data_IF_424966832679
#
_entry.id   IF_424966832679
#
_cell.length_a   1.000
_cell.length_b   1.000
_cell.length_c   1.000
_cell.angle_alpha   90.00
_cell.angle_beta   90.00
_cell.angle_gamma   90.00
#
_symmetry.space_group_name_H-M   'P 1'
#
loop_
_entity.id
_entity.type
_entity.pdbx_description
1 polymer ?
#
# COMPACT_ATOMS: atom_id res chain seq x y z
N UNK A 1 19.10 -21.36 17.44
CA UNK A 1 17.69 -20.66 18.16
C UNK A 1 16.87 -20.74 16.40
N UNK A 2 16.47 -20.59 16.60
CA UNK A 2 15.58 -19.99 15.33
C UNK A 2 14.96 -18.82 15.64
N UNK A 3 14.86 -17.83 14.73
CA UNK A 3 14.29 -16.87 14.93
C UNK A 3 13.01 -16.17 13.45
N UNK A 4 12.43 -15.34 13.08
CA UNK A 4 11.93 -15.15 12.19
C UNK A 4 11.63 -13.32 13.16
N UNK A 5 11.67 -12.62 11.44
CA UNK A 5 11.10 -11.04 11.62
C UNK A 5 11.08 -10.56 10.58
N UNK A 6 9.66 -10.58 9.89
CA UNK A 6 8.89 -10.15 8.96
C UNK A 6 7.45 -9.64 8.55
N UNK A 7 7.11 -8.75 8.06
CA UNK A 7 6.18 -7.81 8.09
C UNK A 7 6.05 -7.64 6.69
N UNK A 8 4.62 -7.59 6.56
CA UNK A 8 4.11 -7.26 4.81
C UNK A 8 2.69 -6.81 5.12
N UNK A 9 2.72 -5.75 4.65
CA UNK A 9 1.38 -4.65 4.74
C UNK A 9 0.89 -4.14 3.18
N UNK A 10 -0.51 -4.35 3.20
CA UNK A 10 -0.86 -3.43 1.98
C UNK A 10 -2.09 -2.33 2.54
N UNK A 11 -1.54 -1.09 2.08
CA UNK A 11 -1.54 0.00 2.60
C UNK A 11 -1.66 1.28 1.71
N UNK A 12 -2.24 2.44 2.08
CA UNK A 12 -2.34 3.55 1.65
C UNK A 12 -1.47 4.57 1.89
N UNK A 13 -0.86 5.31 1.42
CA UNK A 13 0.57 6.54 2.12
C UNK A 13 -0.96 7.54 2.66
N UNK A 14 -0.68 7.76 3.70
CA UNK A 14 -1.24 9.07 4.34
C UNK A 14 -0.99 10.47 4.46
N UNK A 15 0.08 10.65 3.61
CA UNK A 15 0.88 11.74 3.23
C UNK A 15 2.00 11.53 2.63
N UNK A 16 3.00 12.34 1.31
CA UNK A 16 4.11 12.40 0.64
C UNK A 16 4.92 11.73 1.32
N UNK A 17 5.94 10.68 1.04
CA UNK A 17 7.10 10.53 1.45
C UNK A 17 8.04 11.20 1.61
N UNK A 18 8.95 11.25 2.59
CA UNK A 18 10.13 12.29 3.07
C UNK A 18 11.30 11.60 2.69
N UNK A 19 11.93 11.95 1.99
CA UNK A 19 13.13 11.65 1.39
C UNK A 19 14.46 12.20 1.96
N UNK A 20 15.49 11.86 2.51
CA UNK A 20 16.59 12.46 2.67
C UNK A 20 17.88 11.99 2.52
N UNK A 21 18.93 12.99 2.00
CA UNK A 21 20.63 12.57 2.07
C UNK A 21 21.07 12.29 3.27
N UNK A 22 21.57 11.01 3.73
CA UNK A 22 22.59 11.50 4.73
C UNK A 22 23.86 11.99 4.34
N UNK A 23 24.07 12.86 4.68
CA UNK A 23 25.08 13.65 3.99
C UNK A 23 26.60 13.25 4.44
N UNK A 24 26.82 12.23 5.71
CA UNK A 24 28.06 11.35 5.97
C UNK A 24 28.36 10.26 5.19
N UNK A 25 27.56 9.44 4.93
CA UNK A 25 27.33 8.49 4.00
C UNK A 25 27.03 8.71 2.69
N UNK A 26 26.43 9.79 2.54
CA UNK A 26 25.82 9.97 0.62
C UNK A 26 24.75 9.53 0.35
N UNK A 27 24.17 8.43 1.69
CA UNK A 27 23.17 7.36 1.19
C UNK A 27 21.31 8.56 1.53
N UNK A 28 20.77 7.92 0.73
CA UNK A 28 19.22 8.26 0.68
C UNK A 28 18.26 7.83 1.65
N UNK A 29 17.83 8.38 2.11
CA UNK A 29 16.73 7.48 3.34
C UNK A 29 14.89 7.98 3.33
N UNK A 30 14.55 7.02 2.87
CA UNK A 30 13.18 7.46 2.52
C UNK A 30 12.31 7.04 3.64
N UNK A 31 11.34 8.41 4.31
CA UNK A 31 10.65 7.54 5.22
C UNK A 31 9.14 7.72 4.83
N UNK A 32 8.21 7.04 5.28
CA UNK A 32 6.60 7.25 4.98
C UNK A 32 5.77 6.82 5.90
N UNK A 33 4.20 6.95 5.88
CA UNK A 33 3.34 6.47 6.56
C UNK A 33 2.60 5.53 6.13
N UNK A 34 2.10 4.51 6.29
CA UNK A 34 1.21 4.10 5.71
C UNK A 34 0.11 3.01 6.60
N UNK A 35 -1.28 3.49 5.96
CA UNK A 35 -2.49 3.25 6.41
C UNK A 35 -3.10 2.29 6.23
N UNK A 36 -2.94 0.99 7.23
CA UNK A 36 -4.18 -0.40 7.42
C UNK A 36 -5.08 -0.16 8.19
N UNK A 37 -6.64 -0.57 6.93
CA UNK A 37 -7.97 -0.22 7.84
C UNK A 37 -8.02 -1.88 7.75
N UNK A 38 -8.87 -1.70 9.38
CA UNK A 38 -10.00 -3.19 9.04
C UNK A 38 -11.16 -2.75 9.52
N UNK A 39 -11.92 -3.26 9.17
CA UNK A 39 -13.55 -3.45 9.65
C UNK A 39 -13.88 -4.74 10.57
N UNK A 40 -14.39 -4.25 11.51
CA UNK A 40 -14.86 -4.89 12.70
C UNK A 40 -16.36 -5.09 13.18
N UNK A 41 -17.40 -5.91 13.47
CA UNK A 41 -18.63 -5.60 14.31
C UNK A 41 -18.20 -5.63 16.04
N UNK A 42 -18.55 -4.31 16.31
CA UNK A 42 -18.43 -4.71 18.07
C UNK A 42 -19.24 -5.52 18.70
N UNK A 43 -19.69 -5.89 20.00
CA UNK A 43 -20.09 -6.34 20.64
C UNK A 43 -21.81 -6.14 20.75
N UNK A 44 -22.34 -4.70 20.26
CA UNK A 44 -23.18 -4.13 20.42
C UNK A 44 -23.68 -4.60 18.58
N UNK A 45 -23.25 -5.34 17.81
CA UNK A 45 -23.30 -4.93 16.35
C UNK A 45 -23.15 -4.70 15.16
N UNK A 46 -22.90 -2.87 15.53
CA UNK A 46 -22.21 -1.88 15.12
C UNK A 46 -21.05 -2.08 14.28
N UNK A 47 -20.64 -1.78 13.18
CA UNK A 47 -19.97 -1.45 12.56
C UNK A 47 -18.72 -0.78 12.65
N UNK A 48 -17.71 -0.89 12.46
CA UNK A 48 -16.23 -0.48 13.54
C UNK A 48 -15.42 -0.59 12.61
N UNK A 49 -14.34 0.65 12.25
CA UNK A 49 -13.36 0.31 11.31
C UNK A 49 -12.07 1.10 12.05
N UNK A 50 -11.12 0.59 12.65
CA UNK A 50 -10.20 0.80 12.68
C UNK A 50 -8.72 1.58 11.98
N UNK A 51 -8.05 1.81 11.84
CA UNK A 51 -6.93 2.24 11.22
C UNK A 51 -5.55 2.11 12.22
N UNK A 52 -4.73 1.43 11.42
CA UNK A 52 -3.52 1.52 11.92
C UNK A 52 -2.11 2.19 11.01
N UNK A 53 -1.51 3.17 11.60
CA UNK A 53 -0.45 3.81 11.11
C UNK A 53 0.99 3.29 10.90
N UNK A 54 1.95 2.53 9.78
CA UNK A 54 2.92 2.37 10.39
C UNK A 54 3.80 2.81 10.18
N UNK A 55 4.76 2.77 10.50
CA UNK A 55 6.23 4.19 10.23
C UNK A 55 7.26 3.02 9.25
N UNK A 56 7.42 3.37 8.26
CA UNK A 56 8.43 2.65 7.13
C UNK A 56 9.56 3.41 6.91
N UNK A 57 10.50 2.93 6.68
CA UNK A 57 12.11 3.41 6.35
C UNK A 57 12.61 2.71 5.44
N UNK A 58 13.03 3.08 4.19
CA UNK A 58 13.83 2.50 3.19
C UNK A 58 15.30 3.08 3.12
N UNK A 59 16.08 1.96 2.78
CA UNK A 59 17.67 2.87 2.67
C UNK A 59 18.24 2.81 1.06
N UNK A 60 19.16 3.28 0.93
CA UNK A 60 19.95 3.13 -0.34
C UNK A 60 19.38 3.53 -1.67
N UNK A 61 19.53 2.27 -2.50
CA UNK A 61 18.82 2.03 -3.48
C UNK A 61 17.38 1.93 -3.90
N UNK A 62 16.70 0.98 -2.78
CA UNK A 62 14.98 1.11 -2.88
C UNK A 62 14.75 2.75 -2.47
N UNK A 63 15.54 3.71 -1.67
CA UNK A 63 15.02 4.88 -1.49
C UNK A 63 14.74 5.85 -2.81
N UNK A 64 16.24 5.45 -3.95
CA UNK A 64 16.11 5.69 -4.97
C UNK A 64 15.08 5.68 -5.80
N UNK A 65 14.82 4.45 -5.83
CA UNK A 65 13.55 3.52 -6.84
C UNK A 65 12.33 4.66 -6.18
N UNK A 66 12.29 4.50 -5.42
CA UNK A 66 10.98 5.18 -4.53
C UNK A 66 10.68 6.32 -4.94
N UNK A 67 11.53 7.27 -4.95
CA UNK A 67 11.88 8.91 -5.16
C UNK A 67 11.65 8.78 -6.90
N UNK A 68 12.20 7.85 -7.89
CA UNK A 68 12.01 7.84 -9.53
C UNK A 68 10.67 7.42 -9.55
N UNK A 69 9.97 7.08 -8.66
CA UNK A 69 8.63 6.62 -8.85
C UNK A 69 7.33 7.73 -8.33
N UNK A 70 8.06 8.71 -8.30
CA UNK A 70 6.89 9.33 -7.70
C UNK A 70 5.92 9.30 -6.79
N UNK A 71 6.42 8.23 -5.84
CA UNK A 71 5.21 7.71 -4.65
C UNK A 71 4.71 8.92 -4.11
N UNK A 72 3.64 9.29 -4.11
CA UNK A 72 2.82 10.27 -3.71
C UNK A 72 1.51 9.90 -2.25
N UNK A 73 1.09 11.29 -1.59
CA UNK A 73 0.02 10.76 -0.38
C UNK A 73 -1.22 10.18 -1.17
N UNK A 74 -1.48 8.77 -0.83
CA UNK A 74 -2.82 8.31 -1.23
C UNK A 74 -2.58 6.92 -2.14
N UNK A 75 -1.44 6.75 -2.77
CA UNK A 75 -0.99 5.63 -3.58
C UNK A 75 -0.96 4.88 -2.29
N UNK A 76 -1.18 3.00 -3.18
CA UNK A 76 -1.67 1.92 -2.76
C UNK A 76 -0.29 1.38 -2.94
N UNK A 77 0.06 0.75 -1.71
CA UNK A 77 1.65 0.01 -1.68
C UNK A 77 1.19 -1.71 -0.85
N UNK A 78 2.39 -2.47 -1.58
CA UNK A 78 2.72 -3.22 -0.95
C UNK A 78 3.80 -3.47 -0.52
N UNK A 79 4.41 -3.64 1.12
CA UNK A 79 5.47 -3.67 1.36
C UNK A 79 5.75 -4.85 2.10
N UNK A 80 7.14 -5.20 2.00
CA UNK A 80 7.87 -5.96 2.61
C UNK A 80 9.23 -5.90 3.86
N UNK A 81 9.36 -6.25 4.93
CA UNK A 81 10.18 -5.85 5.76
C UNK A 81 10.30 -6.06 7.00
N UNK A 82 11.11 -6.02 8.04
CA UNK A 82 10.92 -6.12 9.20
C UNK A 82 11.02 -5.19 10.03
N UNK A 83 10.22 -5.45 11.39
CA UNK A 83 10.35 -4.57 12.45
C UNK A 83 11.78 -4.56 13.27
N UNK A 84 11.92 -3.45 13.24
CA UNK A 84 13.17 -2.40 14.42
C UNK A 84 12.59 -1.74 15.22
N UNK A 85 13.44 -1.35 16.17
CA UNK A 85 13.39 -0.66 17.41
C UNK A 85 14.81 0.55 16.97
N UNK A 86 14.54 1.80 17.23
CA UNK A 86 15.31 2.90 17.09
C UNK A 86 15.02 3.63 18.56
N UNK A 87 16.21 3.93 19.16
CA UNK A 87 16.15 4.93 20.34
C UNK A 87 16.91 5.79 20.08
N UNK A 88 16.85 6.99 20.97
CA UNK A 88 17.31 8.11 21.08
C UNK A 88 17.62 8.98 22.09
N UNK A 89 18.39 10.52 22.19
CA UNK A 89 17.73 10.76 23.61
C UNK A 89 17.73 12.37 23.07
N UNK A 90 16.38 12.73 23.12
CA UNK A 90 15.90 13.85 23.13
C UNK A 90 16.73 15.15 23.79
N UNK A 91 17.40 15.93 22.79
CA UNK A 91 18.60 16.69 23.47
C UNK A 91 17.80 17.96 24.61
N UNK A 92 16.43 17.95 24.00
CA UNK A 92 15.62 19.10 24.45
C UNK A 92 14.96 18.99 26.00
N UNK A 93 15.01 17.64 26.00
CA UNK A 93 14.03 17.26 28.06
C UNK A 93 15.05 16.34 28.41
N UNK A 94 16.29 15.90 27.25
CA UNK A 94 17.23 14.43 28.30
C UNK A 94 16.41 13.02 28.21
N UNK A 95 15.11 12.89 27.77
CA UNK A 95 14.30 11.82 27.80
C UNK A 95 14.96 10.60 26.85
N UNK A 96 15.11 9.93 26.80
CA UNK A 96 15.34 8.57 26.07
C UNK A 96 14.21 8.57 25.25
N UNK A 97 13.60 8.72 23.63
CA UNK A 97 12.82 8.17 22.63
C UNK A 97 12.97 6.78 22.22
N UNK A 98 11.81 6.35 21.80
CA UNK A 98 11.95 4.61 21.16
C UNK A 98 10.60 5.20 19.79
N UNK A 99 11.43 4.24 18.78
CA UNK A 99 10.36 4.26 17.70
C UNK A 99 10.65 3.01 17.10
N UNK A 100 8.78 2.42 16.99
CA UNK A 100 9.33 0.97 16.60
C UNK A 100 9.12 1.34 14.70
N UNK A 101 9.91 1.01 13.68
CA UNK A 101 9.54 1.06 12.65
C UNK A 101 9.50 0.23 11.75
N UNK A 102 8.98 0.09 10.31
CA UNK A 102 9.73 -1.00 9.48
C UNK A 102 10.37 -0.74 8.60
N UNK A 103 11.91 -1.54 8.43
CA UNK A 103 12.67 -1.74 8.00
C UNK A 103 12.53 -2.33 6.33
N UNK A 104 12.20 -1.17 5.17
CA UNK A 104 11.78 -1.65 4.45
C UNK A 104 12.82 -2.23 3.35
N UNK A 105 12.25 -3.72 3.06
CA UNK A 105 13.11 -4.88 2.21
C UNK A 105 12.74 -4.70 0.37
N UNK A 106 11.31 -4.42 0.48
CA UNK A 106 10.72 -4.77 -0.98
C UNK A 106 9.30 -3.94 -0.63
N UNK A 107 9.16 -3.73 -1.84
CA UNK A 107 7.65 -3.10 -2.09
C UNK A 107 7.12 -2.88 -3.55
N UNK A 108 5.97 -2.77 -3.90
CA UNK A 108 5.22 -2.62 -5.10
C UNK A 108 4.66 -1.81 -5.03
N UNK A 109 4.18 -1.06 -6.19
CA UNK A 109 2.92 -0.55 -6.38
C UNK A 109 1.69 -0.81 -6.87
N UNK A 110 0.56 -0.25 -6.05
CA UNK A 110 -0.95 -1.44 -6.26
C UNK A 110 -1.52 -0.40 -7.14
N UNK A 111 -1.68 0.96 -6.70
CA UNK A 111 -1.97 2.15 -7.72
C UNK A 111 -1.63 1.92 -9.30
N UNK A 112 -2.73 2.05 -9.89
CA UNK A 112 -2.86 1.95 -11.34
C UNK A 112 -1.80 3.14 -11.55
N UNK A 113 -0.54 3.16 -12.31
CA UNK A 113 -0.36 4.91 -12.85
C UNK A 113 -1.23 5.68 -13.71
N UNK A 114 -1.27 6.59 -12.53
CA UNK A 114 -2.68 7.47 -13.36
C UNK A 114 -1.98 8.22 -14.42
N UNK A 115 -2.51 7.98 -16.10
CA UNK A 115 -2.26 8.29 -17.08
C UNK A 115 -2.42 9.81 -16.76
N UNK A 116 -1.71 10.72 -16.80
CA UNK A 116 -2.03 12.28 -17.14
C UNK A 116 -2.23 12.28 -18.03
N UNK A 117 -3.39 12.43 -18.70
CA UNK A 117 -3.93 12.68 -19.99
C UNK A 117 -4.85 13.95 -19.70
N UNK A 118 -4.21 14.93 -19.13
CA UNK A 118 -4.47 16.35 -19.74
C UNK A 118 -5.15 16.27 -21.22
N UNK A 119 -6.50 16.77 -21.09
CA UNK A 119 -7.41 17.30 -22.01
C UNK A 119 -7.13 15.94 -23.54
N UNK A 120 -8.85 15.34 -23.27
CA UNK A 120 -8.79 14.58 -24.42
C UNK A 120 -10.27 14.42 -25.04
N UNK A 121 -11.18 15.37 -25.92
CA UNK A 121 -11.99 14.88 -26.30
C UNK A 121 -12.51 13.60 -26.17
N UNK A 122 -14.13 13.47 -25.48
CA UNK A 122 -14.45 12.45 -25.80
C UNK A 122 -14.66 12.02 -27.25
N UNK A 123 -14.17 11.04 -27.84
CA UNK A 123 -14.86 10.13 -28.80
C UNK A 123 -15.86 9.09 -28.06
N UNK A 124 -17.13 9.38 -28.72
CA UNK A 124 -18.29 8.10 -28.34
C UNK A 124 -17.76 7.22 -29.03
N UNK A 125 -17.38 6.12 -29.04
CA UNK A 125 -17.17 4.85 -29.88
C UNK A 125 -18.77 4.37 -29.19
N UNK A 126 -19.50 3.81 -30.00
CA UNK A 126 -21.06 2.97 -30.17
C UNK A 126 -20.10 1.95 -29.95
N UNK A 127 -20.52 1.58 -29.13
CA UNK A 127 -20.57 -0.06 -28.89
C UNK A 127 -21.30 -0.73 -29.88
N UNK A 128 -20.71 -2.31 -30.67
CA UNK A 128 -21.57 -2.95 -31.49
C UNK A 128 -22.59 -3.46 -30.93
N UNK A 129 -24.12 -3.04 -31.06
CA UNK A 129 -24.57 -4.30 -30.43
C UNK A 129 -24.49 -5.82 -30.73
N UNK A 130 -24.20 -6.22 -29.53
CA UNK A 130 -24.07 -7.80 -29.88
C UNK A 130 -25.75 -8.69 -30.09
N UNK A 131 -26.09 -8.72 -30.74
CA UNK A 131 -27.25 -9.71 -31.01
C UNK A 131 -26.95 -10.74 -30.38
N UNK A 132 -27.63 -10.98 -29.27
CA UNK A 132 -27.87 -12.33 -28.34
C UNK A 132 -28.30 -13.01 -29.50
N UNK A 133 -27.81 -14.64 -29.39
CA UNK A 133 -28.34 -15.84 -30.25
C UNK A 133 -29.42 -16.25 -29.61
N UNK A 134 -30.78 -16.19 -30.09
CA UNK A 134 -31.76 -17.27 -29.64
C UNK A 134 -31.24 -18.37 -28.86
N UNK A 135 -31.34 -19.39 -27.77
CA UNK A 135 -31.30 -20.71 -27.83
C UNK A 135 -32.75 -20.94 -28.13
N UNK A 136 -32.77 -22.18 -28.68
CA UNK A 136 -33.89 -23.26 -28.71
C UNK A 136 -34.55 -23.49 -27.20
N UNK A 137 -35.62 -23.31 -27.13
CA UNK A 137 -35.82 -24.29 -25.90
C UNK A 137 -36.17 -25.49 -26.19
N UNK A 138 -35.21 -26.40 -25.87
CA UNK A 138 -35.45 -27.52 -25.71
C UNK A 138 -35.20 -28.37 -24.11
N UNK A 139 -36.29 -28.82 -24.08
CA UNK A 139 -36.66 -29.43 -22.09
C UNK A 139 -36.04 -30.60 -22.60
N UNK A 140 -34.60 -30.97 -22.11
CA UNK A 140 -33.83 -31.95 -21.34
C UNK A 140 -33.93 -31.95 -19.61
N UNK A 141 -34.61 -32.50 -18.96
CA UNK A 141 -34.35 -32.50 -17.64
C UNK A 141 -33.05 -33.77 -17.66
N UNK A 142 -32.05 -32.92 -16.90
CA UNK A 142 -30.80 -33.01 -16.67
C UNK A 142 -30.97 -33.44 -15.18
N UNK A 143 -31.25 -35.05 -15.04
CA UNK A 143 -31.43 -35.22 -13.62
C UNK A 143 -29.74 -35.30 -13.16
N UNK A 144 -29.64 -34.47 -12.08
CA UNK A 144 -28.40 -34.44 -11.64
C UNK A 144 -28.18 -35.20 -10.12
N UNK A 145 -27.26 -35.58 -10.30
CA UNK A 145 -27.61 -36.65 -8.65
C UNK A 145 -26.47 -35.97 -7.94
N UNK A 146 -27.17 -35.06 -6.80
CA UNK A 146 -26.26 -34.70 -5.81
C UNK A 146 -27.33 -35.04 -4.75
#
# INVERSE_FOLDING_TARGET
MAYLNKVMLIGNLGRDPEIRVNQQTGRKVVSFSLATSRRYRDNNGEQKEETNWHNIVGFGKIADIFEQLGVSKGTTLYVEGRLTNRSWTDQASGQKRYVTEVALDTFQLLTPRGTQNGGGYGQQQQSPAYQQPQTPSDDEDIDLPF
#
